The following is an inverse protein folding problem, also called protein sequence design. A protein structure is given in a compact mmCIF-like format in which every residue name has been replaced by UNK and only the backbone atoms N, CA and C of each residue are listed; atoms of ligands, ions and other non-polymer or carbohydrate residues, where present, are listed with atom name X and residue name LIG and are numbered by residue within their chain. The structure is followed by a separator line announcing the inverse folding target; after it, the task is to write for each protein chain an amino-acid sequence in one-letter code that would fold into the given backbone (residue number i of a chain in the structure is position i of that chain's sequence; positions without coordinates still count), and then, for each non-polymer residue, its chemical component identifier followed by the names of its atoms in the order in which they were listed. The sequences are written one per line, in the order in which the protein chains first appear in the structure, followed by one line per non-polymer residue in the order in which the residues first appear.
data_IF_947086214710
#
_entry.id   IF_947086214710
#
_cell.length_a   1.000
_cell.length_b   1.000
_cell.length_c   1.000
_cell.angle_alpha   90.00
_cell.angle_beta   90.00
_cell.angle_gamma   90.00
#
_symmetry.space_group_name_H-M   'P 1'
#
loop_
_entity.id
_entity.type
_entity.pdbx_description
1 polymer ?
#
# COMPACT_ATOMS: atom_id res chain seq x y z
N UNK A 1 22.15 33.65 12.90
CA UNK A 1 20.72 33.37 13.53
C UNK A 1 21.11 31.81 14.43
N UNK A 2 20.66 31.72 15.43
CA UNK A 2 21.21 30.42 16.04
C UNK A 2 20.04 29.55 15.29
N UNK A 3 20.62 28.32 14.64
CA UNK A 3 20.03 27.01 14.09
C UNK A 3 19.90 26.43 15.70
N UNK A 4 18.88 26.59 16.35
CA UNK A 4 18.44 25.49 17.53
C UNK A 4 17.62 24.11 16.58
N UNK A 5 18.43 23.07 16.79
CA UNK A 5 18.40 21.79 16.36
C UNK A 5 16.25 21.66 16.90
N UNK A 6 15.90 21.42 15.90
CA UNK A 6 14.35 21.03 16.44
C UNK A 6 14.37 19.89 17.43
N UNK A 7 13.52 20.06 18.43
CA UNK A 7 13.15 19.14 19.63
C UNK A 7 13.15 17.99 19.11
N UNK A 8 14.01 16.96 20.08
CA UNK A 8 14.31 15.47 19.94
C UNK A 8 12.82 14.90 20.55
N UNK A 9 12.15 14.17 19.48
CA UNK A 9 10.82 13.90 20.14
C UNK A 9 10.92 12.95 21.43
N UNK A 10 9.96 12.85 21.88
CA UNK A 10 10.11 12.09 23.34
C UNK A 10 10.04 10.54 23.17
N UNK A 11 11.25 9.88 23.65
CA UNK A 11 11.40 8.65 23.95
C UNK A 11 9.97 7.43 24.09
N UNK A 12 9.79 6.81 23.16
CA UNK A 12 9.14 5.69 23.07
C UNK A 12 9.31 4.61 23.81
N UNK A 13 8.68 4.19 24.60
CA UNK A 13 8.67 2.28 25.12
C UNK A 13 7.84 1.37 24.82
N UNK A 14 6.53 2.16 23.84
CA UNK A 14 5.65 1.15 23.54
C UNK A 14 4.93 1.64 22.24
N UNK A 15 4.62 0.46 21.40
CA UNK A 15 4.09 0.70 20.11
C UNK A 15 2.67 0.22 20.73
N UNK A 16 1.00 0.74 19.99
CA UNK A 16 0.25 0.57 19.81
C UNK A 16 -0.88 0.53 18.44
N UNK A 17 -1.31 -0.70 17.95
CA UNK A 17 -1.48 -0.76 16.78
C UNK A 17 -2.72 -0.85 16.73
N UNK A 18 -3.94 -0.68 15.94
CA UNK A 18 -5.02 -0.67 15.58
C UNK A 18 -4.75 -1.99 14.27
N UNK A 19 -5.75 -2.86 13.96
CA UNK A 19 -5.69 -4.30 14.23
C UNK A 19 -6.72 -3.78 12.06
N UNK A 20 -7.36 -3.45 11.87
CA UNK A 20 -8.86 -3.28 10.59
C UNK A 20 -8.16 -2.34 10.29
N UNK A 21 -7.34 -2.56 8.79
CA UNK A 21 -7.22 -0.66 7.95
C UNK A 21 -6.00 -0.13 8.29
N UNK A 22 -5.50 -1.24 9.06
CA UNK A 22 -3.86 -0.80 9.36
C UNK A 22 -2.62 -2.32 9.22
N UNK A 23 -3.17 -3.13 10.43
CA UNK A 23 -2.26 -4.09 10.22
C UNK A 23 -2.99 -4.85 9.35
N UNK A 24 -4.02 -5.01 9.49
CA UNK A 24 -4.59 -6.19 8.27
C UNK A 24 -6.06 -5.53 7.43
N UNK A 25 -5.69 -5.55 6.35
CA UNK A 25 -6.63 -5.26 5.09
C UNK A 25 -8.03 -5.85 4.94
N UNK A 26 -8.64 -5.90 6.58
CA UNK A 26 -10.30 -6.25 6.29
C UNK A 26 -11.96 -5.31 5.65
N UNK A 27 -11.04 -4.24 5.21
CA UNK A 27 -11.84 -3.01 4.19
C UNK A 27 -11.98 -4.23 2.78
N UNK A 28 -10.83 -4.32 2.39
CA UNK A 28 -11.05 -5.16 1.09
C UNK A 28 -12.02 -6.30 1.30
N UNK A 29 -11.88 -7.24 1.93
CA UNK A 29 -12.91 -8.12 2.60
C UNK A 29 -14.27 -7.52 2.79
N UNK A 30 -14.52 -6.33 3.33
CA UNK A 30 -15.82 -5.78 3.50
C UNK A 30 -16.38 -5.53 2.17
N UNK A 31 -15.47 -4.42 1.31
CA UNK A 31 -16.40 -4.46 -0.03
C UNK A 31 -16.57 -5.67 -1.21
N UNK A 32 -15.59 -6.40 -0.98
CA UNK A 32 -16.01 -7.41 -2.03
C UNK A 32 -17.24 -8.66 -1.32
N UNK A 33 -17.41 -8.38 -0.29
CA UNK A 33 -18.61 -9.41 0.16
C UNK A 33 -19.77 -8.30 0.33
N UNK A 34 -19.71 -7.18 0.33
CA UNK A 34 -20.68 -5.85 0.09
C UNK A 34 -21.30 -5.72 -1.24
N UNK A 35 -20.26 -6.26 -2.34
CA UNK A 35 -20.57 -6.27 -3.81
C UNK A 35 -21.19 -7.57 -3.88
N UNK A 36 -20.80 -8.53 -3.41
CA UNK A 36 -21.93 -10.13 -3.68
C UNK A 36 -22.79 -10.01 -3.30
N UNK A 37 -22.76 -9.61 -1.93
CA UNK A 37 -24.80 -9.57 -1.37
C UNK A 37 -25.16 -8.50 -1.94
N UNK A 38 -24.95 -7.26 -2.36
CA UNK A 38 -26.13 -6.54 -3.39
C UNK A 38 -26.30 -6.86 -4.84
N UNK A 39 -24.82 -7.57 -5.38
CA UNK A 39 -25.17 -8.18 -6.63
C UNK A 39 -26.17 -9.44 -6.11
N UNK A 40 -26.59 -10.02 -5.87
CA UNK A 40 -27.89 -11.03 -5.05
C UNK A 40 -29.33 -10.15 -5.14
N UNK A 41 -29.31 -9.08 -4.88
CA UNK A 41 -30.26 -8.31 -4.72
C UNK A 41 -30.18 -7.37 -6.22
N UNK A 42 -29.72 -7.60 -6.89
CA UNK A 42 -29.47 -6.96 -8.22
C UNK A 42 -29.06 -5.53 -8.44
N UNK A 43 -28.49 -5.39 -7.14
CA UNK A 43 -27.68 -3.71 -7.02
C UNK A 43 -25.95 -3.81 -7.25
N UNK A 44 -25.69 -2.72 -7.83
CA UNK A 44 -24.14 -2.14 -7.94
C UNK A 44 -23.62 -1.96 -6.88
N UNK A 45 -22.80 -2.19 -6.14
CA UNK A 45 -21.55 -1.39 -5.23
C UNK A 45 -21.06 -0.08 -6.13
N UNK A 46 -22.20 1.44 -5.77
CA UNK A 46 -21.07 2.63 -6.20
C UNK A 46 -20.31 3.02 -5.33
N UNK A 47 -19.73 3.74 -5.90
CA UNK A 47 -18.57 4.69 -4.84
C UNK A 47 -19.76 5.97 -4.08
N UNK A 48 -20.35 6.30 -4.90
CA UNK A 48 -21.31 7.02 -3.43
C UNK A 48 -21.75 6.20 -2.67
N UNK A 49 -22.17 4.95 -2.95
CA UNK A 49 -22.82 4.22 -1.73
C UNK A 49 -21.55 3.99 -0.55
N UNK A 50 -20.57 3.53 -1.28
CA UNK A 50 -18.96 3.05 -0.53
C UNK A 50 -19.21 4.26 0.18
N UNK A 51 -19.04 5.13 -0.35
CA UNK A 51 -18.41 6.60 1.13
C UNK A 51 -19.62 6.74 1.82
N UNK A 52 -20.98 6.71 1.51
CA UNK A 52 -21.98 7.23 2.87
C UNK A 52 -21.93 5.60 3.82
N UNK A 53 -21.47 4.57 3.53
CA UNK A 53 -21.23 3.57 4.54
C UNK A 53 -19.70 3.88 5.28
N UNK A 54 -19.16 4.11 5.05
CA UNK A 54 -17.74 4.50 5.70
C UNK A 54 -17.07 4.88 6.57
N UNK A 55 -16.17 4.13 7.38
CA UNK A 55 -16.70 4.09 8.72
C UNK A 55 -17.60 4.09 9.94
N UNK A 56 -18.71 3.40 9.48
CA UNK A 56 -19.86 2.88 10.39
C UNK A 56 -19.96 1.77 10.73
N UNK A 57 -20.79 1.86 11.98
CA UNK A 57 -20.69 0.32 12.35
C UNK A 57 -22.00 -0.74 11.05
N UNK A 58 -22.29 -1.87 11.28
CA UNK A 58 -22.44 -2.52 9.75
C UNK A 58 -24.15 -2.44 9.62
N UNK A 59 -24.76 -2.61 10.93
CA UNK A 59 -26.20 -2.03 10.78
C UNK A 59 -26.18 -0.99 10.14
N UNK A 60 -25.52 0.43 10.29
CA UNK A 60 -26.10 1.90 9.88
C UNK A 60 -25.26 1.88 8.32
N UNK A 61 -24.03 0.86 8.31
CA UNK A 61 -23.30 0.96 6.98
C UNK A 61 -23.92 0.65 5.84
N UNK A 62 -24.80 -0.55 6.43
CA UNK A 62 -25.77 -1.47 5.62
C UNK A 62 -27.02 -0.62 5.05
N UNK A 63 -27.19 0.05 5.92
CA UNK A 63 -28.87 0.82 5.87
C UNK A 63 -28.39 2.71 5.30
N UNK A 64 -27.56 2.94 5.23
CA UNK A 64 -26.88 4.23 4.04
C UNK A 64 -26.36 3.55 2.92
N UNK A 65 -26.14 2.15 2.65
CA UNK A 65 -25.42 2.02 1.45
C UNK A 65 -26.75 1.66 0.84
N UNK A 66 -27.99 0.41 1.58
CA UNK A 66 -29.22 0.20 0.64
C UNK A 66 -29.79 1.30 0.70
N UNK A 67 -30.04 2.08 1.30
CA UNK A 67 -30.97 3.94 0.69
C UNK A 67 -29.93 4.56 -0.39
N UNK A 68 -28.80 4.36 -0.10
CA UNK A 68 -27.80 4.90 -1.79
C UNK A 68 -28.12 4.20 -3.24
N UNK A 69 -28.54 2.91 -2.88
CA UNK A 69 -28.41 1.93 -4.00
C UNK A 69 -29.58 2.13 -4.60
N UNK A 70 -30.87 2.29 -3.74
CA UNK A 70 -32.57 2.15 -3.45
C UNK A 70 -32.67 1.10 -3.53
N UNK A 71 -32.16 -0.18 -2.74
CA UNK A 71 -32.66 -1.21 -1.82
C UNK A 71 -33.58 -1.51 -0.95
N UNK A 72 -34.70 -1.47 -1.34
CA UNK A 72 -35.74 -2.14 0.16
C UNK A 72 -35.59 -3.19 0.68
N UNK A 73 -34.29 -3.60 1.48
CA UNK A 73 -34.54 -4.54 1.80
C UNK A 73 -33.75 -4.07 3.35
N UNK A 74 -34.99 -4.54 4.63
CA UNK A 74 -33.80 -4.20 6.00
C UNK A 74 -32.35 -4.52 6.62
N UNK A 75 -31.49 -3.32 6.63
CA UNK A 75 -30.42 -3.38 6.86
C UNK A 75 -29.70 -4.31 7.91
N UNK A 76 -30.68 -4.66 8.63
CA UNK A 76 -30.46 -5.90 9.54
C UNK A 76 -30.18 -7.86 8.78
N UNK A 77 -31.38 -7.45 7.63
CA UNK A 77 -31.07 -8.82 6.74
C UNK A 77 -30.12 -8.64 5.81
N UNK A 78 -29.50 -7.70 5.74
CA UNK A 78 -28.03 -7.40 4.50
C UNK A 78 -26.87 -7.60 5.92
N UNK A 79 -26.94 -7.55 7.11
CA UNK A 79 -26.09 -8.03 8.16
C UNK A 79 -26.04 -9.52 8.08
N UNK A 80 -27.40 -9.97 8.42
CA UNK A 80 -27.21 -11.21 8.85
C UNK A 80 -27.01 -12.49 7.31
N UNK A 81 -27.13 -11.78 6.49
CA UNK A 81 -26.34 -12.07 4.96
C UNK A 81 -24.86 -12.07 4.62
N UNK A 82 -24.85 -10.92 4.97
CA UNK A 82 -22.90 -10.66 4.80
C UNK A 82 -21.95 -11.27 5.92
N UNK A 83 -22.42 -11.17 7.27
CA UNK A 83 -21.45 -11.56 8.68
C UNK A 83 -21.48 -13.22 8.48
N UNK A 84 -21.93 -14.50 7.66
CA UNK A 84 -21.54 -15.61 7.52
C UNK A 84 -20.05 -15.46 6.36
N UNK A 85 -20.46 -14.52 5.24
CA UNK A 85 -19.51 -14.70 4.10
C UNK A 85 -18.28 -14.05 4.90
N UNK A 86 -18.47 -13.16 5.40
CA UNK A 86 -16.97 -12.12 6.25
C UNK A 86 -16.79 -13.02 7.46
N UNK A 87 -17.11 -13.99 7.63
CA UNK A 87 -16.71 -14.74 9.00
C UNK A 87 -15.96 -15.92 8.86
N UNK A 88 -16.47 -16.50 7.10
CA UNK A 88 -15.44 -17.46 6.80
C UNK A 88 -14.34 -17.10 5.73
N UNK A 89 -14.38 -15.71 5.18
CA UNK A 89 -12.84 -15.09 5.24
C UNK A 89 -12.02 -14.30 5.92
N UNK A 90 -11.86 -13.96 7.04
CA UNK A 90 -11.37 -13.03 8.15
C UNK A 90 -9.85 -13.40 7.81
N UNK A 91 -9.74 -15.08 8.01
CA UNK A 91 -8.36 -15.93 8.11
C UNK A 91 -7.70 -15.13 7.14
N UNK A 92 -8.59 -14.86 5.80
CA UNK A 92 -7.47 -14.52 4.46
C UNK A 92 -7.53 -12.91 4.50
N UNK A 93 -8.16 -12.41 5.20
CA UNK A 93 -7.16 -11.09 5.11
C UNK A 93 -5.62 -10.39 5.07
N UNK A 94 -5.47 -9.66 4.10
CA UNK A 94 -4.05 -9.54 3.50
C UNK A 94 -3.34 -8.81 5.01
N UNK A 95 -1.87 -8.84 5.01
CA UNK A 95 -1.08 -7.58 5.58
C UNK A 95 -1.30 -6.30 5.01
N UNK A 96 -1.10 -5.46 5.15
CA UNK A 96 -1.14 -3.92 4.77
C UNK A 96 0.40 -3.92 5.05
N UNK A 97 0.77 -3.31 4.06
CA UNK A 97 2.25 -2.92 3.42
C UNK A 97 3.06 -2.32 4.67
N UNK A 98 4.22 -2.99 5.48
CA UNK A 98 5.03 -1.97 6.34
C UNK A 98 4.57 -2.60 7.88
N UNK A 99 3.76 -3.34 7.96
CA UNK A 99 3.35 -3.44 9.25
C UNK A 99 3.88 -4.52 9.87
N UNK A 100 3.87 -5.44 9.09
CA UNK A 100 4.68 -6.59 9.68
C UNK A 100 6.27 -6.12 9.48
N UNK A 101 6.84 -5.52 9.34
CA UNK A 101 7.95 -4.62 9.63
C UNK A 101 8.36 -3.64 10.75
N UNK A 102 7.55 -2.76 10.81
CA UNK A 102 6.98 -2.54 12.12
C UNK A 102 7.43 -3.22 13.38
N UNK A 103 6.48 -4.03 13.44
CA UNK A 103 6.49 -4.80 14.00
C UNK A 103 7.44 -5.75 14.79
N UNK A 104 8.43 -6.24 14.04
CA UNK A 104 9.33 -6.50 13.79
C UNK A 104 10.49 -6.17 14.30
N UNK A 105 10.85 -4.44 13.88
CA UNK A 105 11.39 -3.48 14.38
C UNK A 105 11.48 -3.33 15.31
N UNK A 106 9.90 -2.94 15.82
CA UNK A 106 9.89 -2.50 17.63
C UNK A 106 9.94 -3.64 18.10
N UNK A 107 10.15 -5.18 17.97
CA UNK A 107 10.67 -6.24 18.81
C UNK A 107 11.79 -6.45 19.03
N UNK A 108 12.63 -6.02 17.64
CA UNK A 108 14.47 -6.37 17.78
C UNK A 108 14.50 -4.58 18.73
N UNK A 109 13.92 -3.71 18.86
CA UNK A 109 14.62 -2.66 19.44
C UNK A 109 13.91 -2.80 20.91
N UNK A 110 13.61 -3.63 21.30
CA UNK A 110 13.12 -4.07 22.51
C UNK A 110 11.83 -3.13 23.61
N UNK A 111 11.10 -3.10 22.45
CA UNK A 111 9.62 -2.05 22.49
C UNK A 111 8.73 -3.14 22.70
N UNK A 112 7.65 -2.18 23.39
CA UNK A 112 6.74 -3.02 24.00
C UNK A 112 5.89 -3.17 22.64
N UNK A 113 5.03 -4.26 22.30
CA UNK A 113 4.20 -3.78 21.31
C UNK A 113 2.35 -4.45 21.49
N UNK A 114 1.20 -3.94 21.21
CA UNK A 114 0.36 -4.35 21.62
C UNK A 114 -0.83 -4.15 20.68
N UNK A 115 -1.71 -4.22 20.15
CA UNK A 115 -2.68 -4.38 19.26
C UNK A 115 -3.80 -3.53 20.05
N UNK A 116 -4.46 -2.60 19.67
CA UNK A 116 -6.09 -2.41 20.40
C UNK A 116 -7.14 -2.13 19.17
N UNK A 117 -7.90 -2.79 18.93
CA UNK A 117 -8.86 -3.09 18.23
C UNK A 117 -10.28 -2.97 18.83
N UNK A 118 -11.58 -2.12 17.75
CA UNK A 118 -12.84 -2.32 18.18
C UNK A 118 -13.44 -3.94 17.98
N UNK A 119 -12.51 -4.65 17.15
CA UNK A 119 -12.93 -6.33 17.00
C UNK A 119 -13.25 -7.37 18.65
N UNK A 120 -13.89 -8.05 18.39
CA UNK A 120 -14.49 -8.70 19.47
C UNK A 120 -13.16 -9.83 19.56
N UNK A 121 -12.71 -10.15 20.54
CA UNK A 121 -11.76 -11.18 20.90
C UNK A 121 -11.88 -12.31 19.92
N UNK A 122 -13.29 -13.22 20.02
CA UNK A 122 -13.60 -14.35 18.79
C UNK A 122 -13.14 -14.35 17.56
N UNK A 123 -13.28 -12.72 17.19
CA UNK A 123 -13.04 -12.62 15.53
C UNK A 123 -11.61 -12.38 15.68
N UNK A 124 -10.91 -11.51 16.47
CA UNK A 124 -9.47 -10.98 16.16
C UNK A 124 -8.78 -12.43 15.88
N UNK A 125 -9.32 -13.59 16.93
CA UNK A 125 -8.72 -15.19 16.85
C UNK A 125 -8.50 -15.53 15.34
N UNK A 126 -9.99 -15.24 14.72
CA UNK A 126 -10.17 -15.84 13.82
C UNK A 126 -9.49 -15.05 12.08
N UNK A 127 -9.69 -13.51 12.49
CA UNK A 127 -8.54 -12.96 11.59
C UNK A 127 -7.42 -12.97 11.61
N UNK A 128 -6.40 -13.29 13.12
CA UNK A 128 -5.10 -14.14 12.81
C UNK A 128 -4.77 -15.05 12.96
N UNK A 129 -5.74 -16.61 12.87
CA UNK A 129 -5.92 -17.34 12.67
C UNK A 129 -4.65 -18.33 11.50
N UNK A 130 -4.64 -17.38 10.59
CA UNK A 130 -3.80 -18.12 9.63
C UNK A 130 -2.30 -17.08 9.30
N UNK A 131 -1.88 -16.09 10.72
CA UNK A 131 -0.77 -15.41 10.82
C UNK A 131 -0.24 -14.88 11.87
N UNK A 132 0.26 -16.84 12.13
CA UNK A 132 0.85 -17.21 13.54
C UNK A 132 2.56 -16.14 13.71
N UNK A 133 2.84 -15.45 13.18
CA UNK A 133 3.40 -14.36 13.18
C UNK A 133 3.09 -12.98 14.16
N UNK A 134 2.04 -12.81 13.63
CA UNK A 134 1.27 -12.00 14.37
C UNK A 134 1.06 -12.08 15.83
N UNK A 135 0.58 -13.06 16.44
CA UNK A 135 0.52 -13.25 17.98
C UNK A 135 1.97 -13.67 18.81
N UNK A 136 2.73 -13.90 18.10
CA UNK A 136 4.17 -14.17 18.64
C UNK A 136 5.10 -12.56 18.47
N UNK A 137 4.95 -11.73 18.41
CA UNK A 137 5.30 -10.65 18.14
C UNK A 137 4.67 -9.38 19.00
N UNK A 138 3.37 -9.94 19.82
CA UNK A 138 2.45 -8.96 20.57
C UNK A 138 2.60 -9.22 22.24
N UNK A 139 2.65 -8.72 22.82
CA UNK A 139 3.33 -8.32 24.42
C UNK A 139 1.54 -8.59 25.04
N UNK A 140 0.77 -7.59 23.96
CA UNK A 140 -0.53 -7.68 24.61
C UNK A 140 -1.30 -7.01 23.44
N UNK A 141 -3.06 -8.04 23.83
CA UNK A 141 -4.08 -7.70 22.63
C UNK A 141 -5.33 -6.63 23.81
N UNK A 142 -5.62 -5.97 23.43
CA UNK A 142 -6.86 -5.34 23.84
C UNK A 142 -8.13 -5.11 23.09
N UNK A 143 -9.25 -6.22 22.96
CA UNK A 143 -10.27 -6.39 21.96
C UNK A 143 -11.31 -5.12 22.23
N UNK A 144 -12.57 -5.15 21.63
CA UNK A 144 -13.37 -4.36 21.64
C UNK A 144 -14.64 -4.24 22.78
N UNK A 145 -14.69 -5.70 22.85
CA UNK A 145 -15.85 -6.56 24.05
C UNK A 145 -14.76 -6.69 25.25
N UNK A 146 -13.78 -6.45 25.37
CA UNK A 146 -13.29 -6.50 26.85
C UNK A 146 -13.33 -4.91 27.21
N UNK A 147 -13.66 -3.73 26.91
CA UNK A 147 -13.81 -2.37 27.59
C UNK A 147 -15.65 -2.37 27.48
N UNK A 148 -15.55 -1.50 28.73
CA UNK A 148 -16.73 -0.53 28.76
C UNK A 148 -17.37 0.68 27.51
N UNK A 149 -16.48 1.24 26.85
CA UNK A 149 -16.79 1.81 26.19
C UNK A 149 -15.91 1.59 24.45
N UNK A 150 -16.41 1.17 23.05
CA UNK A 150 -15.36 1.50 22.35
C UNK A 150 -14.97 2.67 22.05
N UNK A 151 -14.10 2.98 20.73
CA UNK A 151 -13.72 4.43 19.72
C UNK A 151 -14.88 5.06 19.75
N UNK A 152 -14.91 6.32 19.99
CA UNK A 152 -13.44 7.25 20.27
C UNK A 152 -13.46 7.35 21.73
N UNK A 153 -13.80 6.52 22.77
CA UNK A 153 -13.84 6.67 24.07
C UNK A 153 -12.10 6.10 24.12
N UNK A 154 -11.19 6.25 25.43
CA UNK A 154 -9.67 6.00 25.19
C UNK A 154 -9.49 4.63 25.96
N UNK A 155 -10.81 3.92 26.33
CA UNK A 155 -10.08 2.78 27.01
C UNK A 155 -9.75 1.61 26.49
N UNK A 156 -9.77 1.67 25.17
CA UNK A 156 -8.97 0.47 24.25
C UNK A 156 -7.91 0.50 24.65
N UNK A 157 -7.18 1.79 24.50
CA UNK A 157 -5.77 2.39 24.22
C UNK A 157 -5.06 2.01 25.85
N UNK A 158 -6.24 2.37 27.01
CA UNK A 158 -5.38 2.32 27.95
C UNK A 158 -5.61 1.27 28.27
N UNK A 159 -6.16 0.53 28.45
CA UNK A 159 -6.23 -1.66 28.30
C UNK A 159 -5.16 -2.21 28.16
N UNK A 160 -4.96 -1.78 26.71
CA UNK A 160 -3.25 -2.30 25.80
C UNK A 160 -2.04 -1.68 26.69
N UNK A 161 -2.31 -0.16 27.03
CA UNK A 161 -0.58 0.17 27.54
C UNK A 161 -1.10 -0.78 29.32
N UNK A 162 -2.02 -0.53 29.52
CA UNK A 162 -2.09 -1.52 30.93
C UNK A 162 -1.77 -3.49 30.96
N UNK A 163 -1.86 -3.87 29.87
CA UNK A 163 -1.57 -4.99 29.79
C UNK A 163 0.09 -5.16 29.31
N UNK A 164 0.46 -4.17 28.96
CA UNK A 164 1.77 -3.82 28.69
C UNK A 164 2.98 -3.72 29.74
N UNK A 165 2.08 -3.91 31.35
CA UNK A 165 2.89 -3.54 32.84
C UNK A 165 2.79 -2.03 32.88
N UNK A 166 1.91 -1.61 32.57
CA UNK A 166 1.49 0.15 32.81
C UNK A 166 2.69 0.96 32.36
N UNK A 167 2.64 0.59 31.04
CA UNK A 167 3.22 1.97 30.36
C UNK A 167 2.75 3.21 30.19
N UNK A 168 2.72 4.54 30.52
CA UNK A 168 2.71 5.74 30.52
C UNK A 168 2.13 6.13 29.81
N UNK A 169 0.88 6.56 28.98
CA UNK A 169 0.37 6.96 28.04
C UNK A 169 1.32 7.90 27.32
N UNK A 170 1.92 8.64 27.40
CA UNK A 170 3.23 9.62 27.26
C UNK A 170 4.28 9.00 26.34
N UNK A 171 4.28 7.65 26.98
CA UNK A 171 5.61 6.98 26.49
C UNK A 171 5.02 5.65 25.49
N UNK A 172 3.60 5.67 24.55
CA UNK A 172 3.32 5.28 24.04
C UNK A 172 2.89 5.85 23.14
N UNK A 173 3.47 5.08 21.36
CA UNK A 173 3.07 5.89 20.25
C UNK A 173 1.68 4.98 19.53
N UNK A 174 1.06 5.73 19.12
CA UNK A 174 -0.18 4.71 18.55
C UNK A 174 -0.18 4.81 17.18
N UNK A 175 -0.47 4.04 16.22
CA UNK A 175 -0.69 3.63 15.10
C UNK A 175 -2.06 3.69 14.30
N UNK A 176 -2.91 4.44 14.00
CA UNK A 176 -4.79 4.12 13.85
C UNK A 176 -4.63 4.67 12.09
N UNK A 177 -5.76 3.93 11.84
CA UNK A 177 -6.36 4.09 10.47
C UNK A 177 -7.86 5.13 10.18
N UNK A 178 -7.95 5.34 11.43
CA UNK A 178 -9.50 6.09 11.82
C UNK A 178 -9.84 7.30 12.23
N UNK A 179 -10.30 8.02 12.33
CA UNK A 179 -10.71 9.15 12.99
C UNK A 179 -10.77 8.94 14.24
N UNK A 180 -12.26 8.20 14.53
CA UNK A 180 -12.17 8.00 16.07
C UNK A 180 -11.14 6.95 16.43
N UNK A 181 -10.19 6.46 16.02
CA UNK A 181 -9.07 5.75 16.45
C UNK A 181 -7.94 6.89 17.42
N UNK A 182 -7.57 7.54 15.82
CA UNK A 182 -7.04 8.96 16.60
C UNK A 182 -7.43 9.47 17.81
N UNK A 183 -8.64 10.01 18.08
CA UNK A 183 -9.22 10.51 19.04
C UNK A 183 -9.09 10.28 20.37
N UNK A 184 -9.39 8.30 20.16
CA UNK A 184 -9.55 7.55 21.26
C UNK A 184 -7.99 7.35 21.92
N UNK A 185 -6.91 7.66 20.75
CA UNK A 185 -5.52 7.54 21.18
C UNK A 185 -5.40 8.81 21.80
N UNK A 186 -6.16 10.26 21.76
CA UNK A 186 -5.64 11.62 21.90
C UNK A 186 -6.23 11.36 23.12
N UNK A 187 -7.26 11.17 23.55
CA UNK A 187 -8.26 11.33 24.50
C UNK A 187 -7.68 10.03 25.73
N UNK A 188 -6.66 9.51 25.45
CA UNK A 188 -5.73 8.36 26.14
C UNK A 188 -4.35 9.32 26.66
N UNK A 189 -4.19 10.05 26.03
CA UNK A 189 -3.21 11.02 26.32
C UNK A 189 -2.06 10.50 25.43
N UNK A 190 -2.10 9.63 24.52
CA UNK A 190 -0.87 9.18 23.72
C UNK A 190 -0.69 9.86 22.12
N UNK A 191 0.57 9.85 21.72
CA UNK A 191 1.05 10.83 20.47
C UNK A 191 -0.17 9.27 19.82
N UNK A 192 0.00 9.78 18.27
CA UNK A 192 -0.54 9.19 17.26
C UNK A 192 -0.76 9.23 16.01
N UNK A 193 0.09 8.64 15.26
CA UNK A 193 -0.10 8.69 13.52
C UNK A 193 -0.77 8.13 13.06
N UNK A 194 -1.35 8.30 12.19
CA UNK A 194 -2.90 8.31 11.26
C UNK A 194 -2.35 7.65 10.35
N UNK A 195 -2.61 6.58 9.75
CA UNK A 195 -2.41 6.13 8.34
C UNK A 195 -3.58 5.49 7.94
N UNK A 196 -3.76 6.36 6.90
CA UNK A 196 -5.33 6.32 6.75
C UNK A 196 -5.76 4.70 5.97
N UNK A 197 -6.59 4.00 5.71
CA UNK A 197 -6.67 2.81 5.04
C UNK A 197 -6.46 3.15 3.44
N UNK A 198 -6.07 2.25 2.45
CA UNK A 198 -6.08 2.13 1.10
C UNK A 198 -6.98 2.53 0.06
N UNK A 199 -8.71 2.23 0.93
CA UNK A 199 -9.52 1.99 0.23
C UNK A 199 -10.32 3.62 0.21
N UNK A 200 -9.97 4.30 1.19
CA UNK A 200 -10.44 5.36 1.38
C UNK A 200 -9.89 6.85 0.54
N UNK A 201 -8.33 6.20 -0.06
CA UNK A 201 -7.87 6.74 -1.31
C UNK A 201 -8.55 7.21 -1.90
N UNK A 202 -8.48 7.90 -2.95
CA UNK A 202 -9.19 8.12 -4.60
C UNK A 202 -10.48 9.32 -4.01
N UNK A 203 -10.30 9.79 -2.76
CA UNK A 203 -11.34 11.17 -2.68
C UNK A 203 -10.66 11.49 -1.11
N UNK A 204 -9.05 12.18 -1.11
CA UNK A 204 -8.63 13.11 -0.01
C UNK A 204 -9.04 12.59 1.43
N UNK A 205 -8.05 11.77 1.80
CA UNK A 205 -8.12 11.83 3.26
C UNK A 205 -7.92 13.31 3.85
N UNK A 206 -7.85 14.74 3.38
CA UNK A 206 -7.89 15.99 3.47
C UNK A 206 -9.29 16.53 3.98
N UNK A 207 -9.09 16.70 5.38
CA UNK A 207 -10.09 16.76 6.25
C UNK A 207 -10.63 15.83 6.85
N UNK A 208 -10.35 14.81 6.99
CA UNK A 208 -10.78 13.39 7.47
C UNK A 208 -10.03 13.65 9.04
N UNK A 209 -8.82 13.95 9.12
CA UNK A 209 -8.26 14.00 10.42
C UNK A 209 -7.70 15.29 11.04
N UNK A 210 -7.56 15.76 12.23
CA UNK A 210 -7.15 17.48 12.20
C UNK A 210 -5.82 17.41 11.67
N UNK A 211 -6.06 19.03 11.71
CA UNK A 211 -3.87 18.99 11.29
C UNK A 211 -3.09 18.77 12.35
N UNK A 212 -2.37 17.95 11.95
CA UNK A 212 -1.24 17.05 13.19
C UNK A 212 -0.19 18.38 13.57
N UNK A 213 0.05 17.99 14.56
CA UNK A 213 0.83 18.59 15.58
C UNK A 213 2.40 17.94 15.81
N UNK A 214 3.29 17.93 15.05
CA UNK A 214 4.48 17.12 15.02
C UNK A 214 5.38 17.01 16.49
N UNK A 215 4.91 18.08 17.20
CA UNK A 215 5.73 18.59 18.82
C UNK A 215 5.12 18.02 19.98
N UNK A 216 3.69 18.11 19.54
CA UNK A 216 2.42 17.23 20.55
C UNK A 216 2.91 16.25 21.84
N UNK A 217 2.70 16.58 22.50
CA UNK A 217 2.93 15.31 23.88
C UNK A 217 1.85 14.36 24.18
N UNK A 218 0.84 14.34 23.29
CA UNK A 218 -0.66 13.63 22.84
C UNK A 218 -0.92 14.36 22.06
N UNK A 219 -1.93 13.38 21.15
CA UNK A 219 -2.58 13.85 19.83
C UNK A 219 -2.01 13.43 18.60
N UNK A 220 -2.73 13.54 17.38
CA UNK A 220 -2.36 13.53 16.05
C UNK A 220 -1.22 14.04 16.32
N UNK A 221 -0.09 13.64 15.98
CA UNK A 221 1.34 14.08 15.27
C UNK A 221 1.76 13.82 13.66
N UNK A 222 0.95 13.02 13.35
CA UNK A 222 1.19 12.94 11.25
C UNK A 222 0.19 12.37 11.06
N UNK A 223 -0.27 12.46 9.43
CA UNK A 223 -0.97 11.43 8.72
C UNK A 223 0.19 11.09 7.74
N UNK A 224 0.18 9.74 7.64
CA UNK A 224 1.20 9.09 6.59
C UNK A 224 0.23 8.20 5.55
N UNK A 225 0.75 7.87 4.39
CA UNK A 225 -0.40 7.27 3.86
C UNK A 225 0.50 5.96 3.27
N UNK A 226 0.56 5.61 4.22
CA UNK A 226 1.30 3.90 4.23
C UNK A 226 2.67 4.09 5.87
N UNK A 227 2.12 2.73 6.09
CA UNK A 227 3.40 2.71 7.03
C UNK A 227 4.61 2.44 6.07
N UNK A 228 4.98 1.87 4.81
CA UNK A 228 5.81 2.08 3.95
C UNK A 228 6.44 3.20 4.56
N UNK A 229 6.03 4.56 4.29
CA UNK A 229 6.49 5.54 4.05
C UNK A 229 6.99 6.13 6.16
N UNK A 230 6.99 5.37 6.90
CA UNK A 230 7.23 5.72 8.42
C UNK A 230 8.81 5.53 8.36
N UNK A 231 9.06 6.68 8.76
CA UNK A 231 10.61 6.85 9.37
C UNK A 231 10.57 7.12 10.94
N UNK A 232 10.92 6.42 11.81
CA UNK A 232 11.20 5.67 12.78
C UNK A 232 11.66 6.96 13.80
N UNK A 233 12.69 7.30 13.53
CA UNK A 233 13.39 8.75 14.32
C UNK A 233 12.64 9.62 14.45
N UNK A 234 11.56 9.81 13.50
CA UNK A 234 10.96 11.15 13.52
C UNK A 234 9.98 10.85 14.65
N UNK A 235 9.74 9.86 15.48
CA UNK A 235 8.44 9.83 16.46
C UNK A 235 9.17 9.65 18.03
N UNK A 236 10.62 9.24 17.63
CA UNK A 236 11.68 8.70 19.11
C UNK A 236 11.57 7.56 18.98
N UNK A 237 11.24 6.76 17.79
CA UNK A 237 11.76 5.43 17.86
C UNK A 237 13.17 4.86 17.20
N UNK A 238 14.03 3.93 17.28
CA UNK A 238 15.28 3.69 16.69
C UNK A 238 15.07 3.29 15.20
N UNK A 239 16.27 3.89 14.70
CA UNK A 239 15.99 3.68 12.81
C UNK A 239 15.52 2.38 12.31
N UNK A 240 15.14 2.36 11.00
CA UNK A 240 15.42 0.60 10.76
C UNK A 240 16.81 0.39 10.41
N UNK A 241 16.79 -1.01 10.29
CA UNK A 241 18.00 -1.28 10.18
C UNK A 241 18.46 -1.99 8.82
N UNK A 242 16.64 -2.63 8.46
CA UNK A 242 16.64 -3.25 7.23
C UNK A 242 16.96 -2.20 5.62
N UNK A 243 17.08 -1.08 5.66
CA UNK A 243 17.28 0.12 4.47
C UNK A 243 18.39 -0.66 3.54
N UNK A 244 18.16 -0.73 2.41
CA UNK A 244 19.09 -1.38 1.28
C UNK A 244 19.62 0.52 0.44
N UNK A 245 20.71 0.84 0.92
CA UNK A 245 20.98 2.12 0.52
C UNK A 245 19.97 3.21 0.90
N UNK A 246 18.85 3.15 1.89
CA UNK A 246 17.81 4.24 1.85
C UNK A 246 16.51 3.81 1.02
N UNK A 247 16.51 2.97 0.61
CA UNK A 247 15.21 1.81 -0.09
C UNK A 247 14.64 1.06 1.03
N UNK A 248 13.43 1.20 1.04
CA UNK A 248 12.26 0.11 1.89
C UNK A 248 12.87 -1.00 1.23
N UNK A 249 13.24 -2.35 1.19
CA UNK A 249 12.48 -3.59 0.54
C UNK A 249 11.55 -4.26 1.12
N UNK A 250 10.95 -4.49 -0.10
CA UNK A 250 9.28 -5.09 -0.04
C UNK A 250 8.91 -6.61 0.49
N UNK A 251 8.22 -7.20 1.62
CA UNK A 251 8.17 -7.84 1.74
C UNK A 251 7.70 -9.10 1.07
N UNK A 252 6.90 -8.86 0.17
CA UNK A 252 6.43 -9.48 -1.42
C UNK A 252 6.66 -8.38 -2.42
N UNK A 253 8.02 -9.05 -3.15
CA UNK A 253 7.82 -8.07 -4.31
C UNK A 253 6.72 -8.38 -5.71
N UNK A 254 6.08 -7.62 -5.89
CA UNK A 254 4.72 -7.36 -6.97
C UNK A 254 5.03 -7.28 -8.41
N UNK A 255 4.30 -7.90 -9.12
CA UNK A 255 4.56 -8.07 -10.16
C UNK A 255 3.59 -7.61 -11.15
N UNK A 256 3.66 -6.59 -12.37
CA UNK A 256 3.04 -6.05 -13.22
C UNK A 256 3.38 -6.33 -14.28
N UNK A 257 2.43 -6.56 -15.59
CA UNK A 257 2.71 -7.23 -16.56
C UNK A 257 1.34 -5.95 -17.70
N UNK A 258 1.63 -4.91 -18.60
CA UNK A 258 1.13 -4.08 -19.33
C UNK A 258 1.90 -4.36 -20.65
N UNK A 259 0.76 -3.28 -21.35
CA UNK A 259 1.75 -3.15 -22.91
C UNK A 259 1.80 -1.61 -22.18
N UNK A 260 2.74 -1.26 -23.08
CA UNK A 260 3.83 0.58 -22.88
C UNK A 260 2.60 1.50 -23.97
N UNK A 261 2.58 2.73 -23.19
CA UNK A 261 1.40 3.02 -24.01
C UNK A 261 1.92 4.91 -23.94
N UNK A 262 1.37 5.57 -25.08
CA UNK A 262 1.79 6.74 -25.11
C UNK A 262 1.27 7.69 -23.90
N UNK A 263 2.11 8.02 -23.17
CA UNK A 263 1.38 8.95 -22.28
C UNK A 263 0.97 10.44 -22.25
N UNK A 264 0.47 11.14 -21.67
CA UNK A 264 0.07 12.83 -22.22
C UNK A 264 1.28 13.79 -22.11
N UNK A 265 2.83 13.06 -22.30
CA UNK A 265 3.76 13.63 -22.95
C UNK A 265 4.21 14.81 -21.67
N UNK A 266 4.28 14.46 -20.68
CA UNK A 266 4.55 15.46 -19.38
C UNK A 266 5.92 15.19 -19.44
N UNK A 267 6.53 13.93 -18.85
CA UNK A 267 7.53 13.08 -18.70
C UNK A 267 9.03 12.94 -19.16
N UNK A 268 8.18 13.20 -21.00
CA UNK A 268 9.33 12.87 -22.25
C UNK A 268 9.76 14.19 -22.60
N UNK A 269 8.38 14.91 -22.79
CA UNK A 269 8.93 16.39 -23.62
C UNK A 269 9.77 17.37 -22.88
N UNK A 270 8.78 17.70 -21.55
CA UNK A 270 9.02 18.63 -20.52
C UNK A 270 9.95 18.18 -19.78
N UNK A 271 10.08 16.77 -19.09
CA UNK A 271 11.25 16.52 -17.80
C UNK A 271 12.61 15.78 -18.68
N UNK A 272 12.52 15.62 -19.54
CA UNK A 272 13.59 14.77 -20.53
C UNK A 272 13.85 13.28 -19.61
N UNK A 273 12.64 12.79 -19.03
CA UNK A 273 13.00 11.66 -18.52
C UNK A 273 11.97 11.00 -19.26
N UNK A 274 12.23 9.16 -20.34
CA UNK A 274 11.66 8.82 -21.15
C UNK A 274 11.00 7.54 -20.37
N UNK A 275 10.01 7.97 -19.38
CA UNK A 275 8.82 7.48 -19.12
C UNK A 275 8.17 6.13 -19.76
N UNK A 276 7.90 5.48 -19.45
CA UNK A 276 7.04 4.23 -20.55
C UNK A 276 5.52 4.35 -19.39
N UNK A 277 4.43 4.55 -20.06
CA UNK A 277 3.67 4.70 -19.55
C UNK A 277 3.09 3.33 -19.67
N UNK A 278 2.14 2.39 -18.66
CA UNK A 278 1.49 1.35 -18.58
C UNK A 278 -0.03 1.51 -18.93
N UNK A 279 -0.66 0.71 -19.57
CA UNK A 279 -1.83 0.54 -20.17
C UNK A 279 -2.65 0.34 -18.29
N UNK A 280 -3.57 1.62 -18.00
CA UNK A 280 -4.50 1.41 -16.73
C UNK A 280 -5.23 0.07 -16.81
N UNK A 281 -5.61 -0.22 -17.38
CA UNK A 281 -7.27 -1.36 -17.30
C UNK A 281 -6.57 -2.51 -17.39
N UNK A 282 -5.20 -2.73 -17.79
CA UNK A 282 -4.01 -4.35 -17.88
C UNK A 282 -3.93 -3.98 -16.52
N UNK A 283 -3.68 -3.17 -15.65
CA UNK A 283 -3.21 -3.27 -14.06
C UNK A 283 -4.00 -2.63 -12.74
N UNK A 284 -5.10 -3.00 -13.37
CA UNK A 284 -6.41 -2.19 -12.37
C UNK A 284 -6.35 -2.98 -10.98
N UNK A 285 -6.25 -4.42 -11.24
CA UNK A 285 -6.25 -5.39 -9.87
C UNK A 285 -5.05 -5.00 -8.96
N UNK A 286 -3.91 -5.35 -10.14
CA UNK A 286 -3.12 -5.30 -8.96
C UNK A 286 -2.36 -3.63 -8.43
N UNK A 287 -2.84 -2.93 -9.16
CA UNK A 287 -2.51 -1.35 -8.82
C UNK A 287 -3.64 -0.85 -7.27
N UNK A 288 -4.78 -1.32 -7.49
CA UNK A 288 -6.09 -1.06 -6.59
C UNK A 288 -5.20 -1.03 -5.02
N UNK A 289 -4.58 -2.21 -5.11
CA UNK A 289 -4.33 -2.66 -3.31
C UNK A 289 -2.74 -1.86 -3.44
N UNK A 290 -2.19 -1.39 -4.30
CA UNK A 290 -0.79 -0.91 -3.99
C UNK A 290 -0.62 0.53 -3.44
N UNK A 291 0.31 0.76 -2.64
CA UNK A 291 0.14 1.97 -1.56
C UNK A 291 0.77 2.96 -2.95
N UNK A 292 0.45 4.70 -2.63
CA UNK A 292 0.98 5.36 -3.60
C UNK A 292 2.67 5.58 -3.65
N UNK A 293 3.26 6.14 -4.51
CA UNK A 293 4.67 6.37 -3.89
C UNK A 293 5.50 6.13 -4.91
N UNK A 294 7.03 6.23 -4.85
CA UNK A 294 7.77 5.83 -5.84
C UNK A 294 8.53 4.97 -5.09
N UNK A 295 8.77 3.50 -6.37
CA UNK A 295 8.94 2.38 -6.30
C UNK A 295 10.47 2.38 -7.25
N UNK A 296 10.91 0.93 -6.63
CA UNK A 296 12.44 0.34 -7.51
C UNK A 296 12.23 -1.01 -7.54
N UNK A 297 12.59 -1.57 -9.12
CA UNK A 297 12.38 -2.80 -9.44
C UNK A 297 13.19 -3.15 -10.85
N UNK A 298 12.73 -4.12 -11.26
CA UNK A 298 12.93 -4.49 -12.59
C UNK A 298 12.73 -4.70 -13.46
N UNK A 299 12.96 -4.12 -14.73
CA UNK A 299 12.13 -4.46 -16.10
C UNK A 299 12.28 -5.04 -17.18
N UNK A 300 11.62 -5.99 -18.06
CA UNK A 300 12.22 -6.39 -19.07
C UNK A 300 10.59 -5.65 -20.41
N UNK A 301 11.43 -6.14 -21.73
CA UNK A 301 10.34 -4.88 -22.31
C UNK A 301 10.17 -6.53 -23.71
N UNK A 302 9.48 -6.38 -24.48
CA UNK A 302 8.68 -7.25 -25.46
C UNK A 302 9.37 -8.60 -25.71
N UNK A 303 9.95 -9.02 -26.48
CA UNK A 303 10.65 -10.53 -26.94
C UNK A 303 11.92 -10.42 -26.03
N UNK A 304 12.32 -9.26 -25.64
CA UNK A 304 13.78 -9.31 -25.59
C UNK A 304 14.04 -9.68 -23.82
N UNK A 305 15.10 -10.33 -23.86
CA UNK A 305 16.10 -11.40 -22.74
C UNK A 305 16.52 -10.04 -21.58
N UNK A 306 16.86 -9.03 -22.01
CA UNK A 306 17.43 -7.81 -21.38
C UNK A 306 16.57 -7.38 -19.81
N UNK A 307 17.29 -6.99 -18.72
CA UNK A 307 16.51 -6.87 -17.51
C UNK A 307 17.41 -5.59 -17.68
N UNK A 308 16.13 -4.72 -16.85
CA UNK A 308 16.65 -3.51 -16.75
C UNK A 308 16.33 -2.82 -15.30
N UNK A 309 17.36 -2.52 -14.55
CA UNK A 309 17.11 -1.46 -13.39
C UNK A 309 15.79 -0.35 -13.60
N UNK A 310 14.46 -0.02 -12.51
CA UNK A 310 13.43 0.72 -13.09
C UNK A 310 13.12 1.49 -11.67
N UNK A 311 12.60 3.01 -12.14
CA UNK A 311 12.20 3.74 -11.00
C UNK A 311 10.67 3.75 -11.74
N UNK A 312 9.77 3.13 -10.46
CA UNK A 312 8.39 3.76 -11.10
C UNK A 312 7.85 4.14 -10.18
N UNK A 313 6.49 5.40 -10.67
CA UNK A 313 5.66 6.33 -9.51
C UNK A 313 4.44 5.38 -9.96
N UNK A 314 3.85 5.48 -8.50
CA UNK A 314 2.25 4.96 -8.26
C UNK A 314 1.57 6.13 -7.99
N UNK A 315 0.26 6.53 -8.61
CA UNK A 315 -0.06 7.49 -8.47
C UNK A 315 -1.78 7.39 -8.59
N UNK A 316 -2.19 8.56 -8.08
CA UNK A 316 -3.77 8.45 -8.46
C UNK A 316 -3.80 9.53 -10.34
N UNK A 317 -4.74 8.60 -11.07
CA UNK A 317 -4.67 9.33 -11.85
C UNK A 317 -6.18 10.89 -12.14
N UNK A 318 -5.36 11.67 -12.41
CA UNK A 318 -6.35 12.83 -12.43
C UNK A 318 -7.40 12.95 -13.57
N UNK A 319 -7.48 12.23 -14.84
CA UNK A 319 -8.43 11.95 -15.84
C UNK A 319 -9.78 11.17 -15.65
N UNK A 320 -8.90 10.04 -14.39
CA UNK A 320 -10.55 9.18 -14.00
C UNK A 320 -11.30 10.04 -12.86
N UNK A 321 -11.33 11.25 -12.28
CA UNK A 321 -11.65 11.62 -11.31
C UNK A 321 -10.77 11.45 -10.08
N UNK A 322 -9.32 10.38 -9.79
CA UNK A 322 -8.95 10.25 -9.01
C UNK A 322 -9.64 8.87 -8.81
N UNK A 323 -10.24 8.39 -9.21
CA UNK A 323 -10.78 6.87 -9.26
C UNK A 323 -9.84 5.86 -9.72
N UNK A 324 -8.39 5.80 -10.16
CA UNK A 324 -7.65 5.28 -10.44
C UNK A 324 -6.59 4.78 -9.83
N UNK A 325 -5.82 4.23 -9.86
CA UNK A 325 -4.54 4.87 -9.73
C UNK A 325 -3.42 4.16 -11.13
N UNK A 326 -2.13 5.02 -11.60
CA UNK A 326 -1.16 4.34 -12.93
C UNK A 326 0.05 4.33 -12.54
N UNK A 327 0.69 3.44 -12.96
CA UNK A 327 1.98 3.15 -12.75
C UNK A 327 2.64 3.86 -13.79
N UNK A 328 3.95 4.64 -13.54
CA UNK A 328 5.09 5.09 -14.49
C UNK A 328 6.31 4.75 -14.62
N UNK A 329 6.85 3.74 -14.82
CA UNK A 329 7.77 3.12 -14.84
C UNK A 329 8.64 3.83 -15.50
N UNK A 330 9.97 4.47 -15.01
CA UNK A 330 11.21 4.69 -15.63
C UNK A 330 12.17 4.08 -15.81
N UNK A 331 12.46 3.49 -17.05
CA UNK A 331 13.79 2.54 -17.30
C UNK A 331 14.96 3.46 -16.90
N UNK A 332 15.76 2.75 -16.14
CA UNK A 332 17.36 3.06 -16.07
C UNK A 332 18.49 2.62 -17.07
N UNK A 333 17.80 2.89 -18.62
CA UNK A 333 18.68 2.27 -19.70
C UNK A 333 17.95 3.72 -20.90
N UNK A 334 19.29 3.33 -21.79
CA UNK A 334 19.04 4.25 -22.96
C UNK A 334 18.70 3.50 -23.97
N UNK A 335 17.05 3.43 -24.58
CA UNK A 335 16.60 3.46 -25.90
C UNK A 335 16.84 4.20 -27.06
N UNK A 336 17.43 3.56 -28.03
CA UNK A 336 17.70 4.49 -29.42
C UNK A 336 16.18 5.17 -30.04
N UNK A 337 15.61 3.73 -29.93
CA UNK A 337 14.14 4.18 -30.18
C UNK A 337 13.02 4.00 -29.26
N UNK A 338 11.62 4.59 -29.38
CA UNK A 338 10.46 4.05 -28.52
C UNK A 338 9.91 3.10 -28.73
N UNK A 339 9.68 2.29 -27.97
CA UNK A 339 9.18 0.96 -27.94
C UNK A 339 7.61 1.04 -27.29
N UNK A 340 6.76 1.64 -28.24
CA UNK A 340 5.55 1.84 -28.11
C UNK A 340 4.76 0.65 -28.37
N UNK A 341 3.33 0.18 -28.07
CA UNK A 341 2.54 -1.36 -28.06
C UNK A 341 3.79 -2.23 -27.98
N UNK A 342 4.54 -2.53 -26.93
CA UNK A 342 5.62 -3.53 -26.19
C UNK A 342 4.66 -4.08 -25.18
N UNK A 343 5.06 -5.60 -24.84
CA UNK A 343 4.70 -5.72 -23.59
C UNK A 343 5.80 -5.66 -22.63
N UNK A 344 5.47 -5.17 -21.24
CA UNK A 344 6.46 -4.60 -20.23
C UNK A 344 6.28 -5.84 -19.26
N UNK A 345 6.67 -6.31 -18.48
CA UNK A 345 6.86 -7.14 -17.53
C UNK A 345 8.15 -6.51 -16.12
N UNK A 346 7.58 -5.94 -15.27
CA UNK A 346 8.03 -5.24 -14.06
C UNK A 346 7.62 -5.72 -12.73
N UNK A 347 9.04 -6.47 -12.42
CA UNK A 347 9.46 -6.99 -10.96
C UNK A 347 9.59 -5.86 -10.12
N UNK A 348 8.33 -5.68 -8.79
CA UNK A 348 9.02 -4.27 -7.86
C UNK A 348 9.25 -4.73 -7.04
N UNK A 349 10.53 -4.79 -6.00
CA UNK A 349 10.63 -4.80 -5.05
C UNK A 349 11.39 -4.15 -3.26
N UNK A 350 10.91 -3.07 -4.54
CA UNK A 350 11.84 -1.78 -3.19
C UNK A 350 10.68 -0.54 -3.49
N UNK A 351 10.26 -0.28 -1.94
CA UNK A 351 10.04 1.03 -1.80
C UNK A 351 10.86 2.61 -1.42
N UNK A 352 10.62 3.78 -2.25
CA UNK A 352 11.98 4.86 -1.64
C UNK A 352 10.97 5.89 -1.08
N UNK A 353 10.43 6.17 -1.65
CA UNK A 353 9.22 7.25 -0.92
C UNK A 353 7.84 7.76 -1.05
N UNK A 354 7.20 8.04 -0.42
CA UNK A 354 5.88 9.14 -0.67
C UNK A 354 6.24 9.69 -2.11
N UNK A 355 5.32 9.70 -2.52
CA UNK A 355 4.57 11.05 -2.87
C UNK A 355 4.42 12.74 -2.51
N UNK A 356 5.31 13.64 -3.27
CA UNK A 356 5.35 14.89 -2.68
C UNK A 356 4.88 15.96 -3.86
N UNK A 357 4.16 16.86 -3.38
CA UNK A 357 4.22 18.31 -4.12
C UNK A 357 5.49 18.99 -4.09
N UNK A 358 6.01 19.60 -5.15
CA UNK A 358 7.59 20.48 -5.38
C UNK A 358 7.00 21.41 -5.44
N UNK A 359 7.64 22.94 -5.62
CA UNK A 359 7.33 24.40 -5.34
C UNK A 359 8.05 24.73 -6.70
N UNK A 360 8.58 23.65 -7.62
CA UNK A 360 8.95 24.26 -9.00
C UNK A 360 9.77 23.06 -9.65
N UNK A 361 9.43 23.42 -11.40
CA UNK A 361 9.71 22.15 -12.38
C UNK A 361 11.32 21.42 -11.57
N UNK A 362 11.79 22.41 -11.61
CA UNK A 362 13.44 21.98 -11.39
C UNK A 362 13.57 21.03 -9.95
N UNK A 363 12.61 21.67 -9.28
CA UNK A 363 12.89 20.43 -7.78
C UNK A 363 12.44 19.41 -8.26
N UNK A 364 11.24 19.21 -8.70
CA UNK A 364 10.95 17.91 -9.13
C UNK A 364 11.54 17.25 -9.90
N UNK A 365 12.21 17.71 -11.02
CA UNK A 365 13.09 17.09 -12.07
C UNK A 365 14.49 16.53 -11.01
N UNK A 366 15.02 17.62 -10.12
CA UNK A 366 15.96 17.02 -9.31
C UNK A 366 15.74 15.98 -8.35
N UNK A 367 14.58 15.71 -8.05
CA UNK A 367 14.21 14.47 -7.13
C UNK A 367 13.84 13.46 -8.00
N UNK A 368 13.28 13.93 -9.12
CA UNK A 368 13.10 12.06 -10.16
C UNK A 368 14.68 11.89 -10.46
N UNK A 369 15.77 12.28 -10.82
CA UNK A 369 16.79 11.99 -10.88
C UNK A 369 17.69 11.38 -9.60
N UNK A 370 16.74 11.82 -8.56
CA UNK A 370 17.58 11.59 -7.31
C UNK A 370 16.75 10.30 -6.59
N UNK A 371 15.76 9.95 -7.13
CA UNK A 371 15.26 8.74 -6.96
C UNK A 371 15.57 7.45 -7.85
N UNK A 372 15.93 7.73 -9.23
CA UNK A 372 16.94 6.97 -10.05
C UNK A 372 18.29 7.03 -9.39
N UNK A 373 18.74 7.66 -9.14
CA UNK A 373 20.27 6.86 -8.17
C UNK A 373 20.22 6.54 -7.12
N UNK A 374 19.27 6.20 -5.87
CA UNK A 374 18.49 5.78 -4.97
C UNK A 374 18.37 4.32 -5.76
N UNK A 375 17.33 4.29 -6.47
CA UNK A 375 17.34 2.93 -7.17
C UNK A 375 18.48 2.57 -7.83
N UNK A 376 19.46 3.00 -8.88
CA UNK A 376 20.19 2.36 -8.94
C UNK A 376 21.15 1.94 -7.92
N UNK A 377 21.13 2.40 -6.47
CA UNK A 377 22.60 2.37 -5.42
C UNK A 377 21.76 0.85 -5.15
N UNK A 378 20.40 1.11 -4.28
CA UNK A 378 19.52 0.02 -3.62
C UNK A 378 19.75 -1.36 -4.66
N UNK A 379 19.63 -1.08 -6.07
CA UNK A 379 18.99 -2.43 -6.64
C UNK A 379 20.50 -3.81 -7.39
N UNK A 380 21.72 -2.69 -6.90
CA UNK A 380 22.89 -3.17 -6.71
C UNK A 380 23.39 -4.00 -6.01
N UNK A 381 22.72 -4.17 -4.35
CA UNK A 381 23.00 -4.89 -3.66
C UNK A 381 22.23 -6.03 -3.19
N UNK A 382 23.12 -7.23 -2.76
CA UNK A 382 22.74 -8.53 -2.87
C UNK A 382 20.58 -8.69 -2.46
N UNK A 383 20.20 -8.37 -1.70
CA UNK A 383 19.08 -8.15 -1.31
C UNK A 383 17.93 -7.33 -2.54
N UNK A 384 18.00 -6.80 -3.19
CA UNK A 384 17.54 -6.56 -4.32
C UNK A 384 17.80 -6.98 -5.47
N UNK A 385 19.19 -7.47 -5.75
CA UNK A 385 20.13 -7.34 -6.85
C UNK A 385 19.33 -8.71 -7.70
N UNK A 386 18.80 -10.04 -6.31
CA UNK A 386 18.37 -11.40 -6.72
C UNK A 386 17.16 -11.44 -7.43
N UNK A 387 16.59 -10.68 -7.81
CA UNK A 387 14.63 -10.26 -8.13
C UNK A 387 14.91 -10.03 -9.76
N UNK A 388 16.64 -9.50 -10.21
CA UNK A 388 17.05 -9.34 -11.50
C UNK A 388 16.86 -10.41 -12.10
N UNK A 389 16.83 -11.76 -11.41
CA UNK A 389 16.60 -12.93 -12.12
C UNK A 389 15.29 -14.11 -12.24
N UNK A 390 14.50 -13.00 -11.66
CA UNK A 390 13.09 -13.68 -11.37
C UNK A 390 12.58 -13.75 -12.82
N UNK A 391 12.00 -14.70 -12.94
CA UNK A 391 11.41 -15.68 -14.49
C UNK A 391 10.60 -14.91 -15.26
N UNK A 392 9.87 -14.18 -13.89
CA UNK A 392 8.61 -12.96 -14.88
C UNK A 392 8.85 -12.23 -15.59
N UNK A 393 10.73 -12.09 -15.74
CA UNK A 393 10.90 -11.14 -16.53
C UNK A 393 11.25 -11.79 -17.90
N UNK A 394 11.02 -13.01 -17.75
CA UNK A 394 11.84 -13.67 -19.15
C UNK A 394 10.53 -13.40 -20.17
N UNK A 395 10.84 -13.45 -21.26
CA UNK A 395 10.02 -12.98 -22.35
C UNK A 395 8.86 -14.34 -22.65
N UNK A 396 7.91 -14.55 -23.19
CA UNK A 396 6.77 -15.79 -23.33
C UNK A 396 7.58 -16.35 -24.23
N UNK A 397 7.96 -17.99 -24.34
CA UNK A 397 8.06 -18.77 -25.07
C UNK A 397 7.20 -18.22 -26.26
N UNK A 398 8.01 -18.22 -27.30
CA UNK A 398 7.07 -18.27 -28.86
C UNK A 398 6.75 -19.26 -29.01
N UNK A 399 5.03 -19.05 -29.43
CA UNK A 399 4.59 -20.53 -30.03
C UNK A 399 5.42 -21.07 -30.47
N UNK A 400 5.48 -22.39 -30.72
CA UNK A 400 5.96 -23.43 -31.39
C UNK A 400 5.75 -22.82 -32.98
N UNK A 401 4.62 -22.66 -32.87
CA UNK A 401 3.79 -21.97 -34.45
C UNK A 401 5.14 -21.22 -35.31
N UNK A 402 4.95 -20.28 -34.74
CA UNK A 402 5.83 -18.97 -35.05
C UNK A 402 7.13 -19.24 -34.88
N UNK A 403 8.25 -19.95 -34.32
CA UNK A 403 9.36 -20.55 -34.41
C UNK A 403 9.41 -21.41 -35.68
N UNK A 404 8.26 -21.68 -36.36
CA UNK A 404 8.03 -23.22 -37.31
C UNK A 404 8.17 -22.54 -38.31
N UNK A 405 7.37 -20.85 -38.61
CA UNK A 405 6.68 -20.34 -39.74
C UNK A 405 8.50 -19.25 -39.78
N UNK A 406 9.17 -18.97 -38.78
CA UNK A 406 10.30 -18.46 -39.24
C UNK A 406 11.60 -19.02 -40.07
N UNK A 407 11.20 -20.40 -39.53
CA UNK A 407 12.62 -21.20 -39.60
C UNK A 407 12.19 -21.74 -41.58
N UNK A 408 10.44 -21.48 -41.66
CA UNK A 408 10.44 -22.19 -43.14
C UNK A 408 10.54 -21.46 -44.06
N UNK A 409 10.45 -19.54 -43.24
CA UNK A 409 10.41 -17.98 -43.88
C UNK A 409 12.19 -18.44 -44.22
N UNK A 410 13.11 -18.28 -43.60
CA UNK A 410 14.18 -18.78 -43.97
C UNK A 410 14.72 -19.85 -45.05
N UNK A 411 14.40 -20.92 -44.59
CA UNK A 411 14.50 -21.77 -45.62
C UNK A 411 13.68 -21.45 -47.32
N UNK A 412 12.67 -21.00 -47.51
CA UNK A 412 12.08 -20.49 -48.37
C UNK A 412 12.91 -19.31 -48.90
N UNK A 413 13.48 -18.03 -48.55
CA UNK A 413 14.25 -17.43 -48.58
C UNK A 413 15.66 -17.61 -49.28
N UNK A 414 16.22 -18.88 -48.76
CA UNK A 414 18.02 -19.48 -49.00
C UNK A 414 17.47 -20.52 -50.48
N UNK A 415 16.65 -21.29 -50.17
CA UNK A 415 16.04 -21.82 -52.22
C UNK A 415 16.06 -20.50 -53.04
N UNK A 416 15.30 -19.87 -52.62
CA UNK A 416 15.17 -18.34 -53.79
C UNK A 416 16.45 -18.04 -53.75
N UNK A 417 17.82 -17.89 -52.68
CA UNK A 417 18.42 -17.26 -53.65
C UNK A 417 19.77 -18.19 -54.26
N UNK A 418 19.14 -19.69 -54.19
CA UNK A 418 20.41 -20.89 -54.75
C UNK A 418 19.48 -21.10 -56.30
N UNK A 419 18.31 -20.52 -56.56
CA UNK A 419 17.62 -20.17 -58.26
C UNK A 419 18.22 -19.49 -58.76
N UNK A 420 18.87 -18.78 -58.19
CA UNK A 420 18.90 -17.10 -59.29
C UNK A 420 20.68 -17.12 -59.44
N UNK A 421 21.32 -18.23 -59.64
CA UNK A 421 22.78 -18.36 -60.02
C UNK A 421 22.84 -19.73 -61.02
#
# INVERSE_FOLDING_TARGET
MTGADPPRPPAVQAIIMDLDGLILDTESLCLEVGRAVLARHGKELTPEAQRAALGKRPLCAWGDLAKEVGLEVPAQQLVDESEPLLEARWADAKVLPGARRLLEHARACGLKVAVATSTPRATFEKKVSRKAWLPELLDAVACGDEVPRGKPAPDVFLEAARRLGGVPPGACLVFEDAPSGAEAAAAAGMRVVAVPSLVLHGGRADGLFPEPRADAEAGLVQVLPSLLALSPPAYGLPPFRDLVAGVTPLDAPFKLRGTVVKGFGRGSRELGIPTANVDADSLRAELAEAVTGIYCGFASVGASGAVHKMVMSIGWNPFYGNAEKTAEPWLLADFPEPFYGEEIRLVVCGYIRPEANFSSLDALVARIRADGDDARAALALAPLEAHARDGFLAPAAAPAAAAAAAAAAEEVAVAAASSAV
#
